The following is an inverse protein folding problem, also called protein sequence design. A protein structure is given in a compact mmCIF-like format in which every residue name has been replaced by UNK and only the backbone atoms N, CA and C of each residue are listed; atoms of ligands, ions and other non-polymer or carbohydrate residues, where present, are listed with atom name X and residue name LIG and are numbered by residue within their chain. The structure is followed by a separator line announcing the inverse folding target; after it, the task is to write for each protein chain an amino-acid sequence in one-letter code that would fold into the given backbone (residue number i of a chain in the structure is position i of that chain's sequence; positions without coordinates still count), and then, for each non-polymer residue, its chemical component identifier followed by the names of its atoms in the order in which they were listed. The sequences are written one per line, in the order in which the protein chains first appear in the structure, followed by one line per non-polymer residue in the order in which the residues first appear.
data_IF_447422557230
#
_entry.id   IF_447422557230
#
_cell.length_a   1.000
_cell.length_b   1.000
_cell.length_c   1.000
_cell.angle_alpha   90.00
_cell.angle_beta   90.00
_cell.angle_gamma   90.00
#
_symmetry.space_group_name_H-M   'P 1'
#
loop_
_entity.id
_entity.type
_entity.pdbx_description
1 polymer ?
#
# COMPACT_ATOMS: atom_id res chain seq x y z
N UNK A 1 3.01 -17.88 13.93
CA UNK A 1 3.14 -16.65 13.82
C UNK A 1 2.32 -16.64 12.78
N UNK A 2 1.94 -15.09 12.29
CA UNK A 2 1.55 -14.21 10.93
C UNK A 2 2.62 -13.56 10.23
N UNK A 3 2.53 -14.05 8.73
CA UNK A 3 3.77 -12.49 8.51
C UNK A 3 2.86 -11.85 7.64
N UNK A 4 3.74 -10.47 7.28
CA UNK A 4 3.59 -9.61 6.45
C UNK A 4 2.76 -10.33 4.78
N UNK A 5 1.42 -9.60 4.81
CA UNK A 5 0.44 -9.72 3.29
C UNK A 5 2.10 -9.36 2.16
N UNK A 6 1.59 -10.41 0.84
CA UNK A 6 2.29 -9.76 -0.10
C UNK A 6 2.38 -8.59 -0.50
N UNK A 7 1.07 -7.83 -0.35
CA UNK A 7 0.36 -6.40 -0.84
C UNK A 7 1.26 -5.65 0.19
N UNK A 8 1.78 -5.92 1.19
CA UNK A 8 2.66 -5.15 2.15
C UNK A 8 4.26 -5.02 1.51
N UNK A 9 4.41 -6.40 1.64
CA UNK A 9 6.31 -6.61 1.34
C UNK A 9 6.03 -5.74 -0.36
N UNK A 10 5.19 -5.79 -1.74
CA UNK A 10 5.54 -5.36 -2.54
C UNK A 10 5.59 -3.71 -2.13
N UNK A 11 4.57 -2.95 -1.40
CA UNK A 11 4.65 -1.92 -0.78
C UNK A 11 6.30 -1.26 -0.12
N UNK A 12 6.66 -2.28 1.10
CA UNK A 12 7.84 -1.84 1.45
C UNK A 12 8.87 -2.16 0.29
N UNK A 13 8.94 -2.59 -0.71
CA UNK A 13 9.61 -2.83 -2.24
C UNK A 13 9.80 -1.83 -2.90
N UNK A 14 8.84 -1.19 -2.86
CA UNK A 14 8.54 0.21 -4.15
C UNK A 14 8.94 1.37 -3.21
N UNK A 15 8.60 1.30 -1.84
CA UNK A 15 8.99 2.60 -0.90
C UNK A 15 10.58 2.87 -1.16
N UNK A 16 11.43 1.65 -0.82
CA UNK A 16 12.73 1.38 -1.23
C UNK A 16 12.93 1.57 -2.71
N UNK A 17 12.72 1.20 -3.33
CA UNK A 17 12.90 1.88 -4.81
C UNK A 17 13.10 3.56 -4.96
N UNK A 18 11.43 3.74 -4.84
CA UNK A 18 11.66 5.36 -4.67
C UNK A 18 12.75 6.04 -4.06
N UNK A 19 12.72 5.18 -2.60
CA UNK A 19 14.28 6.09 -2.00
C UNK A 19 14.97 5.63 -2.61
N UNK A 20 15.55 4.29 -3.05
CA UNK A 20 17.00 4.62 -4.01
C UNK A 20 17.22 5.51 -5.11
N UNK A 21 16.07 5.99 -6.19
CA UNK A 21 15.95 7.01 -6.99
C UNK A 21 16.94 8.00 -5.68
N UNK A 22 15.69 8.94 -5.18
CA UNK A 22 15.49 10.11 -4.67
C UNK A 22 17.86 10.30 -4.30
N UNK A 23 17.79 9.15 -3.45
CA UNK A 23 18.91 9.03 -2.90
C UNK A 23 20.18 8.86 -4.23
N UNK A 24 20.16 8.74 -5.44
CA UNK A 24 20.83 8.81 -6.70
C UNK A 24 20.86 9.81 -6.95
N UNK A 25 19.90 11.25 -7.45
CA UNK A 25 19.60 12.31 -7.35
C UNK A 25 20.18 13.31 -6.73
N UNK A 26 20.01 12.68 -5.26
CA UNK A 26 20.76 13.82 -4.16
C UNK A 26 22.16 13.19 -3.61
N UNK A 27 22.70 12.54 -4.93
CA UNK A 27 24.35 12.15 -5.02
C UNK A 27 24.23 11.44 -3.84
N UNK A 28 23.61 10.89 -2.58
CA UNK A 28 23.59 10.10 -1.34
C UNK A 28 24.06 8.44 -1.65
N UNK A 29 23.99 7.94 -2.97
CA UNK A 29 24.21 6.94 -3.79
C UNK A 29 24.76 6.83 -4.32
N UNK A 30 25.73 6.01 -5.17
CA UNK A 30 25.77 6.31 -6.95
C UNK A 30 25.28 5.17 -7.15
N UNK A 31 24.90 5.41 -8.79
CA UNK A 31 24.21 5.31 -9.59
C UNK A 31 24.56 3.70 -10.04
N UNK A 32 25.86 2.71 -9.31
CA UNK A 32 25.81 1.22 -9.76
C UNK A 32 25.06 0.72 -8.65
N UNK A 33 25.22 0.90 -7.26
CA UNK A 33 24.48 0.38 -6.27
C UNK A 33 22.90 1.04 -6.42
N UNK A 34 22.46 2.44 -6.57
CA UNK A 34 21.18 2.69 -6.62
C UNK A 34 20.57 2.09 -7.88
N UNK A 35 20.57 1.27 -9.16
CA UNK A 35 20.21 0.84 -10.27
C UNK A 35 20.16 -0.64 -9.88
N UNK A 36 21.14 -1.38 -8.84
CA UNK A 36 20.91 -2.53 -8.03
C UNK A 36 20.11 -2.69 -6.97
N UNK A 37 19.96 -1.79 -6.31
CA UNK A 37 18.49 -1.53 -5.18
C UNK A 37 17.32 -1.66 -5.97
N UNK A 38 17.20 -0.82 -6.70
CA UNK A 38 15.74 -0.59 -7.76
C UNK A 38 15.67 -2.12 -8.51
N UNK A 39 16.46 -2.99 -9.03
CA UNK A 39 15.83 -3.81 -9.59
C UNK A 39 15.76 -5.19 -8.79
N UNK A 40 16.32 -4.77 -7.17
CA UNK A 40 16.44 -5.99 -6.26
C UNK A 40 14.83 -5.65 -5.62
N UNK A 41 14.46 -4.35 -5.68
CA UNK A 41 13.01 -4.04 -5.15
C UNK A 41 11.78 -4.55 -6.30
N UNK A 42 12.43 -4.57 -7.66
CA UNK A 42 11.26 -4.41 -8.73
C UNK A 42 11.16 -6.45 -8.95
N UNK A 43 11.95 -7.29 -8.20
CA UNK A 43 12.06 -8.68 -8.15
C UNK A 43 11.38 -8.84 -6.68
N UNK A 44 11.35 -8.51 -5.93
CA UNK A 44 10.69 -8.63 -4.52
C UNK A 44 9.29 -7.92 -4.87
N UNK A 45 9.10 -7.08 -5.35
CA UNK A 45 7.25 -6.55 -5.49
C UNK A 45 6.86 -7.42 -6.62
N UNK A 46 7.53 -8.44 -7.26
CA UNK A 46 6.85 -9.88 -8.01
C UNK A 46 6.21 -10.79 -6.77
N UNK A 47 5.93 -10.79 -5.32
CA UNK A 47 5.99 -11.70 -4.74
C UNK A 47 6.96 -13.18 -5.00
N UNK A 48 8.08 -13.28 -5.72
CA UNK A 48 8.53 -14.58 -5.56
C UNK A 48 9.60 -14.95 -4.59
N UNK A 49 10.08 -13.55 -3.61
CA UNK A 49 10.84 -13.52 -2.62
C UNK A 49 10.03 -13.35 -1.16
N UNK A 50 8.41 -13.70 -1.29
CA UNK A 50 7.95 -13.34 0.01
C UNK A 50 8.52 -14.52 1.27
N UNK A 51 9.12 -15.80 0.70
CA UNK A 51 9.02 -16.92 1.58
C UNK A 51 10.41 -16.39 2.64
N UNK A 52 11.10 -15.17 2.34
CA UNK A 52 12.19 -14.31 2.63
C UNK A 52 11.88 -12.82 3.85
N UNK A 53 10.43 -12.95 4.31
CA UNK A 53 9.70 -12.33 5.23
C UNK A 53 9.13 -12.93 6.11
N UNK A 54 9.64 -13.80 7.06
CA UNK A 54 9.76 -14.86 7.93
C UNK A 54 9.03 -13.67 9.37
N UNK A 55 9.42 -12.37 9.71
CA UNK A 55 8.85 -11.54 10.84
C UNK A 55 7.65 -11.68 10.67
N UNK A 56 7.03 -11.73 12.05
CA UNK A 56 6.10 -11.92 12.86
C UNK A 56 4.95 -10.53 12.60
N UNK A 57 3.55 -10.01 12.50
CA UNK A 57 3.45 -8.86 12.77
C UNK A 57 3.08 -8.52 14.05
N UNK A 58 3.46 -9.63 15.02
CA UNK A 58 3.32 -8.94 16.42
C UNK A 58 4.73 -8.81 16.51
N UNK A 59 5.17 -7.26 16.58
CA UNK A 59 7.15 -7.28 16.84
C UNK A 59 6.58 -5.29 17.68
N UNK A 60 8.04 -4.55 17.28
CA UNK A 60 7.81 -3.23 17.84
C UNK A 60 7.14 -2.52 16.67
N UNK A 61 6.10 -1.61 17.55
CA UNK A 61 4.95 -0.59 17.18
C UNK A 61 5.70 -0.19 15.87
N UNK A 62 6.60 0.32 15.79
CA UNK A 62 7.82 0.90 14.55
C UNK A 62 7.58 0.38 13.19
N UNK A 63 7.39 -1.22 13.38
CA UNK A 63 7.64 -2.24 12.37
C UNK A 63 9.24 -2.24 11.95
N UNK A 64 9.71 -1.76 13.22
CA UNK A 64 11.83 -1.89 12.67
C UNK A 64 12.06 -3.21 12.26
N UNK A 65 11.39 -4.54 12.61
CA UNK A 65 11.95 -5.95 12.40
C UNK A 65 11.92 -5.64 11.16
N UNK A 66 10.46 -5.82 10.32
CA UNK A 66 9.82 -5.84 8.91
C UNK A 66 11.00 -5.09 7.98
N UNK A 67 11.13 -3.22 8.35
CA UNK A 67 11.70 -2.71 7.23
C UNK A 67 13.49 -3.17 7.39
N UNK A 68 13.81 -3.54 8.31
CA UNK A 68 15.29 -4.02 8.71
C UNK A 68 15.63 -5.90 7.75
N UNK A 69 14.39 -6.16 8.17
CA UNK A 69 14.11 -7.65 6.78
C UNK A 69 14.17 -7.28 5.11
N UNK A 70 13.34 -6.55 5.13
CA UNK A 70 13.65 -5.54 3.70
C UNK A 70 14.80 -5.09 3.25
N UNK A 71 15.79 -4.42 4.16
CA UNK A 71 16.70 -3.94 4.20
C UNK A 71 17.63 -5.01 3.81
N UNK A 72 17.79 -6.00 4.05
CA UNK A 72 18.31 -7.40 4.47
C UNK A 72 18.81 -7.95 2.84
N UNK A 73 17.52 -8.24 3.05
CA UNK A 73 16.87 -9.11 1.63
C UNK A 73 17.17 -8.36 0.49
N UNK A 74 16.91 -6.97 0.31
CA UNK A 74 17.21 -6.51 -0.97
C UNK A 74 18.60 -5.62 -1.11
N UNK A 75 19.58 -5.58 -0.46
CA UNK A 75 20.64 -5.28 0.15
C UNK A 75 21.51 -6.88 -0.19
N UNK A 76 20.90 -8.07 -0.40
CA UNK A 76 21.58 -9.29 -0.17
C UNK A 76 21.36 -9.78 -2.48
N UNK A 77 20.29 -9.19 -2.56
CA UNK A 77 19.89 -9.44 -4.13
C UNK A 77 20.64 -8.14 -4.79
N UNK A 78 21.21 -7.40 -4.15
CA UNK A 78 22.12 -6.14 -5.01
C UNK A 78 23.04 -6.38 -4.75
N UNK A 79 23.35 -7.04 -3.91
CA UNK A 79 25.01 -7.20 -3.63
C UNK A 79 25.29 -8.59 -4.90
N UNK A 80 24.29 -9.58 -4.88
CA UNK A 80 24.38 -10.83 -6.20
C UNK A 80 24.59 -10.14 -7.13
N UNK A 81 23.73 -8.92 -8.00
CA UNK A 81 23.32 -8.80 -9.29
C UNK A 81 25.10 -7.73 -9.38
N UNK A 82 26.07 -7.34 -8.48
CA UNK A 82 27.39 -6.91 -8.45
C UNK A 82 28.27 -7.34 -8.21
N UNK A 83 28.13 -9.24 -7.94
CA UNK A 83 29.06 -9.86 -7.69
C UNK A 83 30.27 -9.70 -8.74
N UNK A 84 30.35 -9.85 -9.92
CA UNK A 84 31.16 -9.47 -10.54
C UNK A 84 31.83 -8.36 -10.48
N UNK A 85 31.75 -7.36 -10.19
CA UNK A 85 31.64 -5.72 -10.03
C UNK A 85 33.11 -5.97 -8.65
N UNK A 86 32.82 -6.78 -7.80
CA UNK A 86 33.30 -6.40 -6.02
C UNK A 86 32.42 -6.06 -5.09
N UNK A 87 31.14 -5.22 -6.10
CA UNK A 87 30.59 -4.39 -5.07
C UNK A 87 29.69 -4.38 -4.23
N UNK A 88 29.55 -4.05 -2.89
CA UNK A 88 28.53 -4.74 -1.89
C UNK A 88 27.95 -3.59 -1.48
N UNK A 89 26.27 -3.80 -1.40
CA UNK A 89 25.46 -3.31 -1.43
C UNK A 89 25.24 -3.44 0.50
N UNK A 90 25.01 -1.99 1.58
CA UNK A 90 24.94 -2.59 2.75
C UNK A 90 23.76 -1.96 3.45
N UNK A 91 22.84 -3.15 3.49
CA UNK A 91 21.64 -2.69 4.21
C UNK A 91 21.08 -1.54 4.78
N UNK A 92 22.22 -1.04 5.97
CA UNK A 92 21.70 0.37 6.87
C UNK A 92 22.45 1.13 5.72
N UNK A 93 23.34 1.42 5.68
CA UNK A 93 23.95 2.54 4.20
C UNK A 93 23.79 2.64 3.36
N UNK A 94 23.25 1.97 2.54
CA UNK A 94 22.99 1.94 0.88
C UNK A 94 21.30 1.92 0.92
N UNK A 95 20.78 0.75 1.43
CA UNK A 95 18.76 0.86 1.18
C UNK A 95 18.55 1.57 2.38
N UNK A 96 19.06 1.41 3.44
CA UNK A 96 18.11 2.26 4.29
C UNK A 96 18.55 3.92 4.20
N UNK A 97 19.56 4.52 3.40
CA UNK A 97 19.82 5.76 3.20
C UNK A 97 19.05 6.93 3.63
N UNK A 98 19.25 7.91 4.09
CA UNK A 98 17.90 8.93 4.72
C UNK A 98 16.33 8.25 4.95
N UNK A 99 16.67 7.53 5.34
CA UNK A 99 15.33 6.81 5.89
C UNK A 99 15.35 6.43 7.31
N UNK A 100 14.36 6.10 8.08
CA UNK A 100 13.88 5.57 9.22
C UNK A 100 12.96 4.32 9.28
N UNK A 101 12.83 3.71 9.87
CA UNK A 101 11.49 2.71 10.23
C UNK A 101 10.31 3.72 10.50
N UNK A 102 10.43 4.17 11.25
CA UNK A 102 9.54 5.29 11.94
C UNK A 102 8.62 5.96 10.83
N UNK A 103 9.33 6.08 9.44
CA UNK A 103 8.49 7.02 8.37
C UNK A 103 8.40 6.27 6.97
N UNK A 104 9.03 5.01 7.30
CA UNK A 104 9.24 3.76 5.61
C UNK A 104 7.90 2.92 6.32
N UNK A 105 7.83 2.08 7.58
CA UNK A 105 6.90 1.18 7.89
C UNK A 105 5.55 1.61 7.54
N UNK A 106 4.97 2.76 7.98
CA UNK A 106 3.91 3.66 7.61
C UNK A 106 3.78 3.78 6.19
N UNK A 107 4.34 4.39 5.42
CA UNK A 107 4.18 4.79 4.51
C UNK A 107 4.08 3.35 3.78
N UNK A 108 4.53 2.35 3.85
CA UNK A 108 4.12 1.43 3.33
C UNK A 108 3.14 0.77 3.43
N UNK A 109 2.68 1.19 4.93
CA UNK A 109 0.88 0.48 5.03
C UNK A 109 0.01 1.54 4.26
N UNK A 110 0.45 2.86 3.96
CA UNK A 110 -0.37 4.03 3.39
C UNK A 110 -0.30 3.76 1.76
N UNK A 111 1.14 3.12 1.22
CA UNK A 111 0.84 3.02 -0.21
C UNK A 111 0.01 1.60 -0.29
N UNK A 112 0.25 0.66 0.37
CA UNK A 112 -0.55 -1.20 0.22
C UNK A 112 -2.08 -0.70 0.25
N UNK A 113 -2.38 0.32 1.34
CA UNK A 113 -3.58 0.79 1.20
C UNK A 113 -4.64 1.21 -0.05
N UNK A 114 -3.92 1.98 -0.43
CA UNK A 114 -4.06 3.35 -1.52
C UNK A 114 -4.45 1.95 -2.94
N UNK A 115 -3.39 1.36 -3.04
CA UNK A 115 -3.51 0.63 -4.07
C UNK A 115 -4.10 -0.34 -4.30
N UNK A 116 -4.53 -1.29 -2.83
CA UNK A 116 -5.95 -2.26 -2.62
C UNK A 116 -7.52 -1.47 -3.04
N UNK A 117 -7.61 -0.35 -1.88
CA UNK A 117 -8.48 0.65 -2.47
C UNK A 117 -9.17 1.19 -3.61
N UNK A 118 -7.74 1.43 -4.51
CA UNK A 118 -7.94 2.20 -6.12
C UNK A 118 -8.66 0.77 -6.86
N UNK A 119 -7.21 -0.41 -6.72
CA UNK A 119 -7.30 -1.26 -7.79
C UNK A 119 -8.36 -2.32 -7.29
N UNK A 120 -9.11 -2.33 -6.28
CA UNK A 120 -9.89 -3.84 -5.81
C UNK A 120 -11.02 -3.44 -5.05
N UNK A 121 -11.09 -2.55 -4.12
CA UNK A 121 -11.75 -2.13 -3.67
C UNK A 121 -13.11 -1.77 -4.43
N UNK A 122 -12.73 -0.51 -4.50
CA UNK A 122 -13.24 0.41 -5.61
C UNK A 122 -14.02 -0.13 -6.77
N UNK A 123 -13.23 -1.07 -7.43
CA UNK A 123 -13.69 -1.76 -8.56
C UNK A 123 -15.47 -2.51 -8.14
N UNK A 124 -14.92 -3.44 -7.07
CA UNK A 124 -15.65 -4.63 -7.13
C UNK A 124 -16.91 -4.14 -6.09
N UNK A 125 -17.05 -3.21 -5.64
CA UNK A 125 -18.44 -2.17 -5.07
C UNK A 125 -18.79 -1.44 -6.18
N UNK A 126 -18.26 -1.16 -7.05
CA UNK A 126 -18.77 -0.94 -8.71
C UNK A 126 -19.63 -1.77 -9.10
N UNK A 127 -19.07 -2.87 -9.32
CA UNK A 127 -19.62 -4.09 -9.96
C UNK A 127 -20.66 -4.51 -9.23
N UNK A 128 -20.98 -4.75 -7.66
CA UNK A 128 -22.01 -4.62 -6.55
C UNK A 128 -22.99 -3.91 -6.72
N UNK A 129 -22.88 -2.52 -6.71
CA UNK A 129 -23.95 -1.83 -7.16
C UNK A 129 -24.40 -1.41 -8.26
N UNK A 130 -23.89 -1.83 -9.57
CA UNK A 130 -24.52 -2.11 -10.47
C UNK A 130 -25.18 -3.40 -10.86
N UNK A 131 -24.72 -4.32 -10.17
CA UNK A 131 -25.67 -5.33 -10.34
C UNK A 131 -27.08 -5.34 -9.41
N UNK A 132 -26.43 -4.47 -8.12
CA UNK A 132 -27.86 -4.47 -7.65
C UNK A 132 -29.29 -2.94 -8.10
N UNK A 133 -28.36 -2.09 -8.93
CA UNK A 133 -29.49 -1.26 -9.98
C UNK A 133 -30.00 -1.96 -10.81
N UNK A 134 -29.47 -3.18 -11.31
CA UNK A 134 -29.87 -4.19 -12.28
C UNK A 134 -31.00 -4.97 -11.45
N UNK A 135 -31.05 -5.62 -10.41
CA UNK A 135 -32.00 -5.93 -9.99
C UNK A 135 -33.21 -5.08 -9.57
N UNK A 136 -32.92 -3.32 -9.14
CA UNK A 136 -33.88 -3.04 -8.96
C UNK A 136 -34.73 -2.61 -9.90
N UNK A 137 -34.01 -2.81 -11.26
CA UNK A 137 -34.99 -2.50 -12.69
C UNK A 137 -35.80 -3.28 -12.97
N UNK A 138 -35.09 -4.61 -12.64
CA UNK A 138 -35.79 -6.05 -13.28
C UNK A 138 -36.97 -5.96 -12.23
N UNK A 139 -37.08 -5.61 -11.05
CA UNK A 139 -38.28 -6.10 -9.79
C UNK A 139 -39.12 -4.93 -9.25
N UNK A 140 -39.25 -3.75 -10.56
CA UNK A 140 -39.60 -2.48 -9.96
C UNK A 140 -41.21 -3.17 -9.71
N UNK A 141 -41.60 -3.90 -10.93
CA UNK A 141 -43.25 -3.81 -10.18
C UNK A 141 -43.48 -5.34 -9.52
N UNK A 142 -42.52 -5.75 -8.95
CA UNK A 142 -42.88 -6.85 -8.01
C UNK A 142 -43.02 -6.81 -6.44
N UNK A 143 -44.30 -6.59 -6.08
CA UNK A 143 -44.60 -6.35 -5.05
C UNK A 143 -45.21 -7.01 -3.80
N UNK A 144 -44.19 -6.82 -2.75
CA UNK A 144 -43.90 -7.28 -1.48
C UNK A 144 -44.45 -6.60 -0.77
N UNK A 145 -44.52 -7.24 0.61
CA UNK A 145 -44.62 -7.03 2.29
C UNK A 145 -43.25 -6.04 2.82
N UNK A 146 -43.61 -4.92 2.48
CA UNK A 146 -42.17 -3.88 3.78
C UNK A 146 -42.60 -4.06 5.27
N UNK A 147 -41.64 -4.27 6.14
CA UNK A 147 -41.35 -4.84 7.27
C UNK A 147 -40.38 -3.37 8.07
N UNK A 148 -41.42 -3.13 9.46
CA UNK A 148 -40.74 -2.90 10.64
C UNK A 148 -40.67 -3.79 11.90
N UNK A 149 -39.88 -3.15 12.84
CA UNK A 149 -39.58 -4.20 13.77
C UNK A 149 -39.75 -5.55 13.22
N UNK A 150 -39.58 -5.68 12.06
CA UNK A 150 -39.42 -7.30 11.72
C UNK A 150 -40.81 -8.18 11.39
N UNK A 151 -42.02 -7.33 11.31
CA UNK A 151 -43.18 -7.64 11.10
C UNK A 151 -43.72 -6.85 9.86
N UNK A 152 -44.69 -7.48 9.05
CA UNK A 152 -45.10 -7.18 8.19
C UNK A 152 -45.65 -5.18 8.11
N UNK A 153 -45.90 -4.70 7.07
CA UNK A 153 -45.97 -3.37 7.05
C UNK A 153 -46.71 -2.97 6.03
N UNK A 154 -46.33 -1.87 5.53
CA UNK A 154 -47.33 -1.58 4.22
C UNK A 154 -46.22 -2.09 2.82
N UNK A 155 -46.88 -1.89 1.86
CA UNK A 155 -46.38 -3.17 0.16
C UNK A 155 -45.61 -2.18 0.10
N UNK A 156 -44.28 -3.14 -0.53
CA UNK A 156 -43.34 -2.38 -1.67
C UNK A 156 -42.90 -2.87 -2.57
N UNK A 157 -41.82 -2.35 -3.47
CA UNK A 157 -41.36 -3.34 -4.43
C UNK A 157 -40.45 -4.06 -4.07
N UNK A 158 -40.23 -5.42 -4.97
CA UNK A 158 -38.95 -5.85 -4.12
C UNK A 158 -37.66 -4.61 -5.04
N UNK A 159 -37.78 -4.30 -6.18
CA UNK A 159 -37.20 -2.86 -6.81
C UNK A 159 -36.75 -2.01 -6.01
N UNK A 160 -37.64 -1.27 -4.91
CA UNK A 160 -37.23 -0.19 -4.13
C UNK A 160 -36.47 -0.94 -2.95
N UNK A 161 -36.52 -2.38 -2.51
CA UNK A 161 -35.66 -2.77 -1.65
C UNK A 161 -34.38 -3.22 -2.29
N UNK A 162 -33.92 -3.18 -3.86
CA UNK A 162 -32.61 -3.63 -4.39
C UNK A 162 -31.71 -2.01 -4.71
N UNK A 163 -32.96 -1.01 -4.91
CA UNK A 163 -32.54 0.80 -5.26
C UNK A 163 -32.17 0.68 -3.39
N UNK A 164 -32.60 0.58 -2.48
CA UNK A 164 -31.98 1.19 -0.73
C UNK A 164 -30.45 0.52 -0.81
N UNK A 165 -30.25 -0.86 -1.34
CA UNK A 165 -28.86 -1.45 -1.15
C UNK A 165 -27.78 -0.87 -2.48
N UNK A 166 -28.42 -0.41 -3.47
CA UNK A 166 -27.65 0.25 -4.40
C UNK A 166 -26.89 1.35 -3.98
N UNK A 167 -27.92 2.00 -3.35
CA UNK A 167 -27.79 3.11 -2.79
C UNK A 167 -27.03 3.45 -1.44
N UNK A 168 -26.78 2.43 -0.80
CA UNK A 168 -25.85 2.14 0.26
C UNK A 168 -24.69 2.19 -0.48
N UNK A 169 -24.36 0.98 -1.33
CA UNK A 169 -23.44 0.95 -1.65
C UNK A 169 -22.47 2.30 -2.29
N UNK A 170 -23.06 2.75 -3.47
CA UNK A 170 -22.74 3.94 -3.59
C UNK A 170 -22.31 4.83 -2.63
N UNK A 171 -22.85 5.41 -1.54
CA UNK A 171 -22.33 5.97 -0.75
C UNK A 171 -20.97 5.58 -0.18
N UNK A 172 -21.41 3.91 0.33
CA UNK A 172 -20.15 3.55 0.59
C UNK A 172 -18.43 4.28 0.09
N UNK A 173 -18.66 3.79 -1.42
CA UNK A 173 -17.72 4.12 -2.46
C UNK A 173 -17.32 5.70 -2.55
N UNK A 174 -18.61 6.66 -2.00
CA UNK A 174 -18.38 7.67 -2.49
C UNK A 174 -17.50 8.10 -1.08
N UNK A 175 -17.69 7.38 0.55
CA UNK A 175 -16.59 7.80 1.34
C UNK A 175 -15.61 7.22 1.32
N UNK A 176 -14.96 6.08 0.65
CA UNK A 176 -13.94 5.69 -0.02
C UNK A 176 -12.89 6.47 -0.25
N UNK A 177 -14.07 6.95 -1.23
CA UNK A 177 -13.01 8.00 -2.03
C UNK A 177 -12.54 9.62 -1.64
N UNK A 178 -13.70 9.89 -0.96
CA UNK A 178 -13.69 10.88 0.22
C UNK A 178 -12.36 10.64 1.10
N UNK A 179 -11.95 9.49 1.53
CA UNK A 179 -10.49 9.71 2.43
C UNK A 179 -9.67 9.24 1.85
N UNK A 180 -9.70 8.80 0.24
CA UNK A 180 -7.90 8.98 -0.70
C UNK A 180 -6.67 9.87 -0.28
N UNK A 181 -7.50 11.06 -0.45
CA UNK A 181 -6.58 12.00 -0.29
C UNK A 181 -5.46 12.35 1.01
N UNK A 182 -6.52 11.85 2.36
CA UNK A 182 -5.64 11.89 3.63
C UNK A 182 -4.36 10.21 3.76
N UNK A 183 -5.57 9.15 3.05
CA UNK A 183 -4.42 8.00 2.52
C UNK A 183 -2.98 8.15 2.22
N UNK A 184 -3.74 9.20 1.05
CA UNK A 184 -2.10 9.32 0.08
C UNK A 184 -0.88 10.32 0.91
N UNK A 185 -1.59 10.92 1.90
CA UNK A 185 -0.50 11.53 2.69
C UNK A 185 0.21 10.51 3.56
N UNK A 186 1.99 10.71 3.54
CA UNK A 186 2.90 9.60 3.64
C UNK A 186 3.77 10.27 5.05
N UNK A 187 4.36 9.67 5.92
CA UNK A 187 5.40 10.48 6.70
C UNK A 187 6.63 10.56 5.95
N UNK A 188 7.17 9.78 4.33
CA UNK A 188 8.28 9.60 4.13
C UNK A 188 9.04 11.22 3.86
N UNK A 189 10.65 10.67 4.51
CA UNK A 189 11.19 12.24 4.72
C UNK A 189 11.61 12.45 6.08
N UNK A 190 10.26 11.80 7.01
CA UNK A 190 10.27 12.59 8.55
C UNK A 190 11.09 11.85 9.71
N UNK A 191 12.07 10.83 8.71
CA UNK A 191 12.91 9.77 9.56
C UNK A 191 12.31 9.45 11.07
N UNK A 192 12.95 9.63 12.18
CA UNK A 192 12.88 8.75 13.76
C UNK A 192 11.61 9.78 14.00
N UNK A 193 11.41 11.36 14.14
CA UNK A 193 10.94 11.90 15.15
C UNK A 193 9.94 13.20 14.30
N UNK A 194 9.84 13.23 12.70
CA UNK A 194 9.25 13.86 11.67
C UNK A 194 9.82 15.26 11.34
N UNK A 195 11.23 15.06 11.85
CA UNK A 195 12.06 16.13 11.54
C UNK A 195 12.76 16.34 10.44
N UNK A 196 13.03 15.18 9.69
CA UNK A 196 13.98 14.71 8.38
C UNK A 196 15.59 14.82 9.12
N UNK A 197 15.70 14.56 10.29
CA UNK A 197 17.20 14.00 10.76
C UNK A 197 18.06 13.44 9.69
N UNK A 198 19.00 13.64 9.35
CA UNK A 198 19.65 12.76 8.55
C UNK A 198 19.37 12.61 7.29
N UNK A 199 18.64 13.53 6.43
CA UNK A 199 18.36 13.62 5.08
C UNK A 199 18.47 14.74 4.56
N UNK A 200 19.11 14.08 3.34
CA UNK A 200 19.54 15.67 2.30
C UNK A 200 18.37 16.55 2.32
N UNK A 201 18.91 17.90 1.80
CA UNK A 201 17.74 18.85 1.22
C UNK A 201 17.22 18.07 0.31
N UNK A 202 15.57 18.54 0.32
CA UNK A 202 14.93 17.97 -0.82
C UNK A 202 14.57 16.46 -1.20
N UNK A 203 14.91 15.57 -0.06
CA UNK A 203 14.60 14.02 0.14
C UNK A 203 13.63 13.87 -0.13
N UNK A 204 12.53 14.64 0.56
CA UNK A 204 11.08 13.90 1.05
C UNK A 204 10.43 14.43 -0.30
N UNK A 205 10.33 15.59 -0.65
CA UNK A 205 9.72 15.85 -2.25
C UNK A 205 9.62 15.32 -3.28
N UNK A 206 11.25 14.75 -3.90
CA UNK A 206 11.70 13.87 -4.62
C UNK A 206 11.22 12.64 -4.37
N UNK A 207 11.37 11.86 -3.17
CA UNK A 207 10.64 10.23 -2.79
C UNK A 207 9.40 10.37 -3.14
N UNK A 208 8.51 11.22 -2.96
CA UNK A 208 6.78 11.44 -2.94
C UNK A 208 6.96 11.63 -4.57
N UNK A 209 7.33 12.61 -5.18
CA UNK A 209 7.06 12.83 -7.01
C UNK A 209 8.25 12.05 -7.73
N UNK A 210 7.59 10.96 -8.77
CA UNK A 210 8.34 10.20 -9.28
C UNK A 210 8.84 11.13 -10.55
#
# INVERSE_FOLDING_TARGET
GQTLESAHIRALALVKKAAATANEELQVLDAERAQAIREAADLVATGEYDEHFPIDVFQTGSGTSSNMNTNEVLATLATRSLESRGIEVHPNDHVNASQSSNDVFPTSVHVAVTEALVKELIPSLEVLAASLEKKSAEFKDVVKSGRTHLMDATPITLGQEFSGYAATVRYGIERVNASLPRVAEVPLGGTAVGTGINTPAGFSARVIEP
#
